data_IF_768384765886
#
_entry.id   IF_768384765886
#
_cell.length_a   1.000
_cell.length_b   1.000
_cell.length_c   1.000
_cell.angle_alpha   90.00
_cell.angle_beta   90.00
_cell.angle_gamma   90.00
#
_symmetry.space_group_name_H-M   'P 1'
#
loop_
_entity.id
_entity.type
_entity.pdbx_description
1 polymer ?
#
# COMPACT_ATOMS: atom_id res chain seq x y z
N UNK A 1 -3.89 41.91 -18.92
CA UNK A 1 -5.28 40.64 -18.96
C UNK A 1 -4.97 39.58 -18.54
N UNK A 2 -6.05 39.34 -17.60
CA UNK A 2 -6.25 38.41 -17.13
C UNK A 2 -6.15 36.96 -17.69
N UNK A 3 -5.35 35.90 -17.11
CA UNK A 3 -4.96 34.38 -17.75
C UNK A 3 -5.97 33.54 -17.30
N UNK A 4 -6.93 33.36 -18.55
CA UNK A 4 -8.18 32.51 -18.63
C UNK A 4 -8.05 31.12 -17.93
N UNK A 5 -7.83 30.60 -16.84
CA UNK A 5 -7.74 29.73 -15.98
C UNK A 5 -8.81 28.84 -16.73
N UNK A 6 -8.34 27.70 -17.33
CA UNK A 6 -9.08 27.16 -17.91
C UNK A 6 -10.22 25.67 -16.90
N UNK A 7 -11.74 25.75 -17.48
CA UNK A 7 -12.27 25.17 -15.82
C UNK A 7 -12.05 23.60 -15.07
N UNK A 8 -11.75 23.02 -14.36
CA UNK A 8 -11.45 21.66 -13.90
C UNK A 8 -12.02 20.78 -15.21
N UNK A 9 -10.81 19.90 -15.44
CA UNK A 9 -11.02 18.76 -16.68
C UNK A 9 -12.10 17.99 -16.33
N UNK A 10 -13.27 18.07 -17.06
CA UNK A 10 -14.18 17.07 -16.67
C UNK A 10 -13.93 15.75 -17.14
N UNK A 11 -14.22 14.77 -16.02
CA UNK A 11 -14.15 13.12 -16.23
C UNK A 11 -14.86 12.80 -17.12
N UNK A 12 -14.10 11.94 -18.29
CA UNK A 12 -14.67 10.69 -19.15
C UNK A 12 -16.46 10.65 -19.26
N UNK A 13 -17.03 10.70 -17.71
CA UNK A 13 -18.07 9.67 -17.64
C UNK A 13 -18.90 10.71 -16.96
N UNK A 14 -19.02 12.05 -17.36
CA UNK A 14 -19.95 13.33 -17.15
C UNK A 14 -20.73 13.40 -15.64
N UNK A 15 -20.06 12.90 -14.76
CA UNK A 15 -20.48 12.63 -13.19
C UNK A 15 -20.73 13.80 -12.47
N UNK A 16 -19.77 14.79 -12.91
CA UNK A 16 -19.63 16.27 -12.04
C UNK A 16 -19.34 15.32 -10.38
N UNK A 17 -18.85 14.25 -10.05
CA UNK A 17 -19.11 13.60 -8.43
C UNK A 17 -17.73 14.02 -8.35
N UNK A 18 -17.09 15.39 -7.42
CA UNK A 18 -16.10 15.49 -6.74
C UNK A 18 -15.53 14.04 -6.29
N UNK A 19 -14.36 13.58 -6.40
CA UNK A 19 -13.19 12.75 -6.12
C UNK A 19 -13.51 12.87 -4.73
N UNK A 20 -14.52 12.41 -3.83
CA UNK A 20 -14.49 12.15 -2.48
C UNK A 20 -14.58 11.00 -1.98
N UNK A 21 -13.37 10.17 -1.51
CA UNK A 21 -13.16 8.83 -1.26
C UNK A 21 -13.86 9.19 0.35
N UNK A 22 -14.75 9.10 -0.12
CA UNK A 22 -15.70 9.27 1.59
C UNK A 22 -16.05 7.53 2.71
N UNK A 23 -15.31 6.67 2.99
CA UNK A 23 -14.70 5.94 3.51
C UNK A 23 -13.09 5.08 3.24
N UNK A 24 -12.85 5.34 4.61
CA UNK A 24 -11.37 4.90 4.18
C UNK A 24 -11.53 3.55 4.94
N UNK A 25 -11.08 2.39 3.78
CA UNK A 25 -10.91 1.22 4.00
C UNK A 25 -9.88 0.60 4.59
N UNK A 26 -10.27 0.06 5.73
CA UNK A 26 -9.72 -0.97 6.49
C UNK A 26 -9.43 -2.16 6.18
N UNK A 27 -8.24 -2.54 6.40
CA UNK A 27 -7.56 -4.06 5.90
C UNK A 27 -6.55 -4.13 7.46
N UNK A 28 -6.72 -5.82 8.04
CA UNK A 28 -5.51 -6.40 8.60
C UNK A 28 -4.79 -7.18 8.06
N UNK A 29 -3.74 -6.64 8.25
CA UNK A 29 -1.96 -7.47 8.24
C UNK A 29 -1.75 -8.29 9.47
N UNK A 30 -2.18 -9.13 8.99
CA UNK A 30 -1.74 -10.50 10.43
C UNK A 30 -0.20 -11.00 10.15
N UNK A 31 0.11 -11.02 11.56
CA UNK A 31 1.68 -11.13 11.97
C UNK A 31 2.05 -12.74 11.42
N UNK A 32 3.24 -13.27 11.20
CA UNK A 32 3.27 -14.39 10.98
C UNK A 32 4.54 -14.49 12.69
N UNK A 33 4.64 -16.17 13.05
CA UNK A 33 5.09 -16.33 13.29
C UNK A 33 6.31 -17.76 13.02
N UNK A 34 7.28 -17.97 13.01
CA UNK A 34 8.06 -18.79 12.80
C UNK A 34 8.11 -19.63 13.41
N UNK A 35 8.06 -20.98 13.57
CA UNK A 35 8.09 -21.80 15.18
C UNK A 35 9.37 -22.43 14.47
N UNK A 36 9.44 -23.05 13.78
CA UNK A 36 10.84 -23.76 13.09
C UNK A 36 11.59 -23.36 12.21
N UNK A 37 13.13 -22.79 12.41
CA UNK A 37 14.10 -22.41 11.70
C UNK A 37 15.04 -23.17 11.36
N UNK A 38 15.60 -23.78 10.37
CA UNK A 38 16.71 -23.90 9.95
C UNK A 38 17.40 -23.45 8.66
N UNK A 39 18.72 -23.58 8.85
CA UNK A 39 19.50 -22.58 7.71
C UNK A 39 20.30 -23.99 7.11
N UNK A 40 19.89 -24.35 5.85
CA UNK A 40 20.27 -25.81 4.95
C UNK A 40 21.52 -24.74 4.09
N UNK A 41 21.89 -23.95 3.99
CA UNK A 41 22.91 -22.90 3.13
C UNK A 41 23.03 -21.97 2.76
N UNK A 42 23.62 -21.79 2.09
CA UNK A 42 23.90 -20.21 1.29
C UNK A 42 23.63 -20.19 -0.45
N UNK A 43 23.36 -19.33 -1.00
CA UNK A 43 23.14 -19.31 -1.96
C UNK A 43 23.83 -18.03 -2.90
N UNK A 44 24.46 -17.83 -3.75
CA UNK A 44 25.13 -17.69 -4.95
C UNK A 44 24.45 -15.95 -4.87
N UNK A 45 23.50 -15.60 -4.31
CA UNK A 45 22.87 -14.23 -4.48
C UNK A 45 23.49 -13.92 -2.91
N UNK A 46 23.87 -14.52 -1.94
CA UNK A 46 23.92 -14.03 -1.05
C UNK A 46 22.90 -13.74 0.36
N UNK A 47 21.80 -14.58 -0.16
CA UNK A 47 21.21 -15.37 0.80
C UNK A 47 21.10 -16.39 1.36
N UNK A 48 20.52 -16.78 2.39
CA UNK A 48 20.42 -18.23 3.11
C UNK A 48 19.47 -19.10 2.59
N UNK A 49 19.52 -20.65 2.20
CA UNK A 49 18.16 -21.96 2.21
C UNK A 49 17.98 -21.85 3.29
N UNK A 50 16.35 -21.79 3.55
CA UNK A 50 15.89 -21.83 5.13
C UNK A 50 14.68 -22.74 4.40
N UNK A 51 15.04 -23.66 5.67
CA UNK A 51 13.99 -25.14 5.70
C UNK A 51 13.29 -23.97 7.37
N UNK A 52 11.77 -23.93 7.10
CA UNK A 52 10.77 -22.63 8.51
C UNK A 52 9.63 -23.42 8.28
N UNK A 53 8.96 -23.84 9.52
CA UNK A 53 7.22 -23.55 10.05
C UNK A 53 7.27 -22.04 10.02
N UNK A 54 6.30 -21.82 9.31
CA UNK A 54 5.35 -20.16 9.51
C UNK A 54 3.93 -20.67 9.60
N UNK A 55 3.51 -19.75 10.47
CA UNK A 55 1.91 -19.87 10.85
C UNK A 55 1.66 -18.22 10.94
N UNK A 56 0.24 -18.08 10.60
CA UNK A 56 -0.38 -16.81 10.84
C UNK A 56 -1.33 -16.56 12.37
N UNK A 57 -0.97 -16.00 12.69
CA UNK A 57 -1.30 -15.61 14.47
C UNK A 57 -2.50 -14.43 14.10
N UNK A 58 -3.51 -14.28 15.22
CA UNK A 58 -4.49 -13.23 15.15
C UNK A 58 -3.76 -12.06 15.44
N UNK A 59 -2.60 -11.67 15.97
CA UNK A 59 -2.26 -10.68 15.62
C UNK A 59 -2.28 -10.07 14.65
N UNK A 60 -2.26 -8.78 14.51
CA UNK A 60 -2.10 -7.95 13.07
C UNK A 60 -2.21 -6.65 13.16
N UNK A 61 -1.43 -5.57 12.10
CA UNK A 61 -1.57 -4.39 11.96
C UNK A 61 -3.08 -4.06 11.22
N UNK A 62 -3.74 -3.30 11.80
CA UNK A 62 -4.69 -2.65 11.10
C UNK A 62 -3.99 -1.32 10.28
N UNK A 63 -4.27 -1.65 8.97
CA UNK A 63 -3.96 -0.40 7.92
C UNK A 63 -5.35 0.27 7.79
N UNK A 64 -5.36 1.53 7.86
CA UNK A 64 -6.21 2.50 7.07
C UNK A 64 -5.74 3.13 5.96
N UNK A 65 -6.64 2.49 4.64
CA UNK A 65 -6.16 3.05 3.39
C UNK A 65 -7.18 4.55 2.89
N UNK A 66 -6.57 5.44 2.69
CA UNK A 66 -7.53 6.52 2.22
C UNK A 66 -6.46 7.03 1.12
N UNK A 67 -7.46 8.01 0.36
CA UNK A 67 -6.44 9.09 -0.40
C UNK A 67 -5.95 10.09 -0.20
N UNK A 68 -4.80 9.86 -0.77
CA UNK A 68 -3.58 10.80 -0.06
C UNK A 68 -3.24 12.06 -1.25
N UNK A 69 -2.90 13.03 -1.01
CA UNK A 69 -1.84 13.86 -1.90
C UNK A 69 -0.98 13.13 -2.34
N UNK A 70 -0.66 13.31 -3.85
CA UNK A 70 0.60 13.30 -3.62
C UNK A 70 1.91 14.18 -3.53
N UNK A 71 3.01 13.66 -3.60
CA UNK A 71 4.29 14.88 -3.08
C UNK A 71 4.13 15.73 -4.52
N UNK A 72 4.84 16.44 -3.99
CA UNK A 72 5.35 17.97 -5.17
C UNK A 72 6.89 17.53 -5.05
N UNK A 73 7.51 17.59 -6.38
CA UNK A 73 8.52 17.92 -6.76
C UNK A 73 8.75 19.56 -6.84
N UNK A 74 9.54 19.91 -6.02
CA UNK A 74 10.24 21.63 -5.55
C UNK A 74 11.53 21.58 -6.50
N UNK A 75 11.43 21.82 -7.38
CA UNK A 75 12.93 22.65 -8.06
C UNK A 75 13.57 23.66 -7.13
#
# INVERSE_FOLDING_TARGET
>A
MPVDVPAPYEDEFGLGVPLTISVPLVVRAPAKLTRSLRITGVRDDGYHLLDAELVTVDLADELTIAEGELLAVID
#
